data_IF_957764259127
#
_entry.id   IF_957764259127
#
_cell.length_a   1.000
_cell.length_b   1.000
_cell.length_c   1.000
_cell.angle_alpha   90.00
_cell.angle_beta   90.00
_cell.angle_gamma   90.00
#
_symmetry.space_group_name_H-M   'P 1'
#
loop_
_entity.id
_entity.type
_entity.pdbx_description
1 polymer ?
#
# COMPACT_ATOMS: atom_id res chain seq x y z
N UNK A 1 4.18 -60.14 -9.82
CA UNK A 1 3.42 -59.38 -8.53
C UNK A 1 3.26 -57.86 -9.32
N UNK A 2 2.04 -57.87 -10.11
CA UNK A 2 2.26 -56.31 -10.15
C UNK A 2 1.58 -55.55 -9.62
N UNK A 3 2.36 -54.06 -8.79
CA UNK A 3 1.83 -53.34 -8.47
C UNK A 3 0.75 -52.25 -9.14
N UNK A 4 -0.31 -52.03 -8.80
CA UNK A 4 -1.12 -50.94 -9.68
C UNK A 4 -0.99 -49.85 -8.83
N UNK A 5 -0.38 -48.71 -9.39
CA UNK A 5 -0.43 -47.76 -8.93
C UNK A 5 -1.98 -46.99 -8.98
N UNK A 6 -2.56 -46.46 -7.64
CA UNK A 6 -3.86 -45.64 -7.83
C UNK A 6 -3.27 -44.49 -8.08
N UNK A 7 -3.57 -43.86 -9.93
CA UNK A 7 -3.81 -42.32 -9.89
C UNK A 7 -4.93 -41.79 -8.83
N UNK A 8 -3.86 -41.43 -7.74
CA UNK A 8 -4.46 -39.88 -7.23
C UNK A 8 -5.00 -38.46 -8.16
N UNK A 9 -6.25 -38.24 -8.06
CA UNK A 9 -6.75 -37.76 -8.63
C UNK A 9 -6.84 -35.96 -7.98
N UNK A 10 -6.25 -35.43 -8.18
CA UNK A 10 -5.64 -33.71 -8.02
C UNK A 10 -6.81 -33.26 -7.71
N UNK A 11 -7.26 -33.01 -6.49
CA UNK A 11 -7.88 -31.93 -6.44
C UNK A 11 -8.06 -31.06 -6.86
N UNK A 12 -9.25 -30.76 -7.37
CA UNK A 12 -9.86 -29.70 -8.44
C UNK A 12 -9.94 -28.18 -7.81
N UNK A 13 -8.92 -27.28 -7.78
CA UNK A 13 -9.08 -25.80 -7.01
C UNK A 13 -10.46 -25.63 -7.66
N UNK A 14 -11.32 -25.68 -6.94
CA UNK A 14 -12.65 -24.57 -7.41
C UNK A 14 -12.27 -23.32 -7.47
N UNK A 15 -11.80 -22.91 -8.39
CA UNK A 15 -12.19 -21.47 -9.04
C UNK A 15 -13.91 -21.03 -7.83
N UNK A 16 -13.77 -20.00 -7.70
CA UNK A 16 -14.61 -19.03 -7.05
C UNK A 16 -16.13 -19.00 -8.02
N UNK A 17 -16.98 -19.47 -7.43
CA UNK A 17 -18.41 -19.21 -9.00
C UNK A 17 -18.39 -17.79 -8.96
N UNK A 18 -18.38 -17.17 -10.04
CA UNK A 18 -18.43 -15.91 -10.45
C UNK A 18 -19.94 -15.52 -10.35
N UNK A 19 -20.33 -14.98 -8.82
CA UNK A 19 -21.61 -14.48 -9.21
C UNK A 19 -21.50 -13.31 -10.11
N UNK A 20 -22.80 -13.37 -10.60
CA UNK A 20 -23.12 -12.33 -12.04
C UNK A 20 -22.76 -10.25 -11.71
N UNK A 21 -22.28 -10.43 -10.52
CA UNK A 21 -22.13 -9.02 -10.72
C UNK A 21 -20.79 -8.48 -10.97
N UNK A 22 -20.04 -9.06 -11.61
CA UNK A 22 -18.57 -8.90 -11.88
C UNK A 22 -18.04 -8.77 -13.86
N UNK A 23 -19.04 -8.79 -14.17
CA UNK A 23 -18.80 -8.57 -15.61
C UNK A 23 -18.16 -7.38 -16.14
N UNK A 24 -17.42 -7.16 -16.66
CA UNK A 24 -16.92 -5.64 -17.19
C UNK A 24 -17.48 -4.65 -17.72
N UNK A 25 -17.65 -3.54 -17.65
CA UNK A 25 -18.53 -2.58 -18.09
C UNK A 25 -17.79 -1.88 -19.18
N UNK A 26 -19.06 -2.03 -20.34
CA UNK A 26 -18.80 -1.15 -21.26
C UNK A 26 -19.19 0.07 -22.03
N UNK A 27 -19.18 1.05 -22.18
CA UNK A 27 -19.89 2.28 -22.54
C UNK A 27 -20.17 2.46 -24.20
N UNK A 28 -20.61 2.35 -24.67
CA UNK A 28 -21.22 2.17 -26.34
C UNK A 28 -21.76 3.45 -26.45
N UNK A 29 -21.31 4.30 -27.48
CA UNK A 29 -21.84 5.45 -27.78
C UNK A 29 -21.86 5.79 -29.62
N UNK A 30 -22.71 6.12 -29.36
CA UNK A 30 -23.02 5.75 -31.51
C UNK A 30 -24.35 6.72 -31.64
N UNK A 31 -24.65 7.61 -32.04
CA UNK A 31 -25.42 8.74 -32.69
C UNK A 31 -27.05 7.70 -33.00
N UNK A 32 -26.57 6.95 -33.65
CA UNK A 32 -27.38 5.54 -34.65
C UNK A 32 -28.46 5.03 -33.39
N UNK A 33 -29.34 5.00 -33.25
CA UNK A 33 -29.89 3.86 -32.14
C UNK A 33 -29.53 2.29 -32.79
N UNK A 34 -29.53 2.11 -33.98
CA UNK A 34 -29.06 0.68 -34.24
C UNK A 34 -27.89 0.34 -34.54
N UNK A 35 -26.85 0.93 -34.68
CA UNK A 35 -25.83 0.90 -34.16
C UNK A 35 -25.34 0.53 -32.67
N UNK A 36 -25.94 1.07 -32.13
CA UNK A 36 -25.94 0.73 -30.54
C UNK A 36 -26.83 0.08 -30.07
N UNK A 37 -27.52 -0.74 -30.45
CA UNK A 37 -28.69 -1.81 -30.12
C UNK A 37 -27.96 -3.02 -30.89
N UNK A 38 -27.26 -2.80 -32.07
CA UNK A 38 -26.18 -3.88 -32.92
C UNK A 38 -25.41 -4.58 -31.91
N UNK A 39 -24.54 -3.26 -31.20
CA UNK A 39 -23.38 -3.44 -30.45
C UNK A 39 -23.64 -4.18 -29.10
N UNK A 40 -24.69 -3.56 -28.63
CA UNK A 40 -25.26 -4.24 -27.59
C UNK A 40 -25.39 -5.46 -27.57
N UNK A 41 -26.31 -6.18 -28.40
CA UNK A 41 -26.65 -7.43 -28.51
C UNK A 41 -25.09 -8.35 -28.80
N UNK A 42 -24.25 -7.41 -29.91
CA UNK A 42 -22.85 -8.50 -29.84
C UNK A 42 -22.35 -8.80 -28.63
N UNK A 43 -22.28 -7.97 -27.77
CA UNK A 43 -21.18 -7.77 -26.41
C UNK A 43 -21.77 -7.87 -25.10
N UNK A 44 -23.61 -7.76 -25.01
CA UNK A 44 -23.77 -8.32 -23.56
C UNK A 44 -24.28 -10.02 -23.24
N UNK A 45 -23.20 -10.55 -24.23
CA UNK A 45 -23.09 -12.37 -22.99
C UNK A 45 -21.55 -12.48 -22.48
N UNK A 46 -21.08 -10.95 -22.61
CA UNK A 46 -19.42 -11.43 -22.01
C UNK A 46 -19.44 -9.95 -20.99
N UNK A 47 -20.53 -9.14 -22.04
CA UNK A 47 -20.06 -7.62 -20.35
C UNK A 47 -21.55 -7.15 -20.38
N UNK A 48 -20.93 -6.46 -19.45
CA UNK A 48 -22.30 -5.65 -19.29
C UNK A 48 -22.71 -4.17 -19.89
N UNK A 49 -23.34 -3.44 -20.61
CA UNK A 49 -23.35 -2.98 -21.61
C UNK A 49 -24.11 -1.65 -21.30
N UNK A 50 -23.75 -0.64 -21.55
CA UNK A 50 -24.26 0.66 -21.78
C UNK A 50 -24.47 1.81 -22.38
N UNK A 51 -25.27 2.09 -23.44
CA UNK A 51 -25.20 2.27 -24.48
C UNK A 51 -25.85 3.85 -24.65
N UNK A 52 -25.14 4.78 -25.61
CA UNK A 52 -25.42 6.59 -25.40
C UNK A 52 -26.03 6.71 -26.70
N UNK A 53 -27.09 7.55 -27.04
CA UNK A 53 -27.15 7.63 -28.16
C UNK A 53 -26.89 9.18 -28.34
N UNK A 54 -26.33 10.17 -27.36
CA UNK A 54 -25.85 11.42 -27.07
C UNK A 54 -24.73 11.27 -26.22
N UNK A 55 -23.66 11.83 -27.17
CA UNK A 55 -22.44 11.49 -26.29
C UNK A 55 -22.15 13.05 -25.50
N UNK A 56 -22.92 13.73 -25.47
CA UNK A 56 -22.86 14.80 -24.21
C UNK A 56 -23.82 13.89 -22.67
N UNK A 57 -24.80 13.07 -22.92
CA UNK A 57 -25.12 12.11 -21.76
C UNK A 57 -23.99 10.64 -21.29
N UNK A 58 -23.38 10.93 -22.08
CA UNK A 58 -22.19 9.61 -22.35
C UNK A 58 -21.50 10.13 -21.17
N UNK A 59 -21.07 11.22 -21.55
CA UNK A 59 -19.62 12.43 -20.85
C UNK A 59 -20.14 12.68 -19.63
N UNK A 60 -21.16 12.80 -19.32
CA UNK A 60 -21.38 13.03 -17.87
C UNK A 60 -22.00 11.70 -16.92
N UNK A 61 -22.28 10.73 -17.30
CA UNK A 61 -22.44 9.07 -16.95
C UNK A 61 -20.69 9.00 -16.47
N UNK A 62 -19.99 8.91 -17.28
CA UNK A 62 -18.83 8.62 -17.55
C UNK A 62 -17.42 9.63 -16.85
N UNK A 63 -18.46 11.02 -16.33
CA UNK A 63 -17.44 11.62 -15.40
C UNK A 63 -18.11 11.01 -13.55
N UNK A 64 -19.21 10.01 -13.65
CA UNK A 64 -19.52 9.76 -12.54
C UNK A 64 -19.19 8.17 -12.00
N UNK A 65 -19.74 7.34 -13.33
CA UNK A 65 -19.32 6.11 -13.20
C UNK A 65 -18.48 5.40 -13.76
N UNK A 66 -17.46 4.26 -12.99
CA UNK A 66 -16.71 3.36 -13.52
C UNK A 66 -16.90 2.60 -14.91
N UNK A 67 -16.43 3.18 -16.38
CA UNK A 67 -16.06 1.76 -17.27
C UNK A 67 -14.95 1.05 -17.28
N UNK A 68 -15.00 -0.08 -18.30
CA UNK A 68 -13.72 -0.80 -18.75
C UNK A 68 -13.17 -0.33 -19.37
N UNK A 69 -14.10 -0.38 -20.86
CA UNK A 69 -13.93 0.05 -22.42
C UNK A 69 -14.99 1.12 -22.60
N UNK A 70 -14.72 1.90 -23.59
CA UNK A 70 -15.56 2.73 -24.00
C UNK A 70 -15.04 2.23 -25.66
N UNK A 71 -16.50 1.97 -26.45
CA UNK A 71 -16.56 2.41 -28.09
C UNK A 71 -17.42 3.30 -28.27
N UNK A 72 -16.52 3.77 -28.82
CA UNK A 72 -17.24 5.30 -29.76
C UNK A 72 -17.13 5.74 -31.00
N UNK A 73 -18.02 5.88 -31.81
CA UNK A 73 -18.32 6.09 -32.96
C UNK A 73 -17.30 7.75 -33.08
N UNK A 74 -16.78 7.89 -33.98
CA UNK A 74 -15.84 9.37 -34.35
C UNK A 74 -16.42 10.46 -34.85
N UNK A 75 -17.91 10.30 -35.73
CA UNK A 75 -18.56 10.99 -35.55
C UNK A 75 -20.34 11.15 -35.31
N UNK A 76 -20.26 12.29 -34.88
CA UNK A 76 -21.28 12.17 -33.72
C UNK A 76 -21.74 13.97 -33.72
N UNK A 77 -22.93 13.94 -33.85
CA UNK A 77 -23.63 15.15 -33.92
C UNK A 77 -22.74 16.40 -32.40
N UNK A 78 -22.99 17.26 -32.91
CA UNK A 78 -22.26 17.85 -31.57
C UNK A 78 -20.89 17.82 -30.62
N UNK A 79 -20.07 16.46 -30.94
CA UNK A 79 -18.97 15.91 -30.24
C UNK A 79 -18.06 14.99 -30.95
N UNK A 80 -17.72 14.76 -31.32
CA UNK A 80 -16.63 13.67 -32.08
C UNK A 80 -15.96 12.70 -31.06
N UNK A 81 -15.70 11.49 -31.50
CA UNK A 81 -15.58 10.62 -30.30
C UNK A 81 -14.22 11.16 -29.72
N UNK A 82 -13.23 11.63 -30.43
CA UNK A 82 -11.78 11.68 -29.72
C UNK A 82 -11.86 13.07 -28.99
N UNK A 83 -12.96 13.95 -29.54
CA UNK A 83 -13.07 15.29 -28.56
C UNK A 83 -13.73 14.25 -27.35
N UNK A 84 -14.44 13.33 -27.06
CA UNK A 84 -15.12 13.13 -26.12
C UNK A 84 -13.88 12.16 -25.08
N UNK A 85 -13.04 11.76 -25.59
CA UNK A 85 -12.26 11.00 -25.09
C UNK A 85 -11.04 12.05 -24.47
N UNK A 86 -11.10 13.18 -25.52
CA UNK A 86 -9.71 14.35 -24.61
C UNK A 86 -10.54 14.84 -23.45
N UNK A 87 -11.83 14.67 -23.24
CA UNK A 87 -12.26 15.57 -21.90
C UNK A 87 -12.07 14.33 -21.32
N UNK A 88 -12.39 13.45 -21.76
CA UNK A 88 -12.53 12.67 -20.39
C UNK A 88 -10.49 12.40 -19.44
N UNK A 89 -10.22 12.50 -20.40
CA UNK A 89 -8.64 12.09 -19.85
C UNK A 89 -8.31 13.36 -18.74
N UNK A 90 -8.69 14.29 -18.81
CA UNK A 90 -8.73 15.56 -18.25
C UNK A 90 -9.51 15.57 -16.22
N UNK A 91 -10.49 14.30 -16.52
CA UNK A 91 -11.72 14.40 -15.40
C UNK A 91 -11.15 13.12 -14.49
N UNK A 92 -10.66 11.93 -14.97
CA UNK A 92 -10.80 10.83 -14.51
C UNK A 92 -9.19 10.16 -14.01
N UNK A 93 -9.02 9.67 -12.64
CA UNK A 93 -7.78 9.28 -12.68
C UNK A 93 -7.62 7.66 -12.95
N UNK A 94 -8.83 7.47 -13.53
CA UNK A 94 -8.48 6.04 -14.21
C UNK A 94 -9.11 6.33 -15.64
N UNK A 95 -8.35 5.94 -16.65
CA UNK A 95 -8.96 6.42 -18.19
C UNK A 95 -9.23 4.95 -19.02
N UNK A 96 -10.55 4.83 -18.58
CA UNK A 96 -10.93 3.56 -19.57
C UNK A 96 -10.23 2.97 -20.87
N UNK A 97 -9.97 1.68 -21.47
CA UNK A 97 -9.77 1.39 -22.55
C UNK A 97 -10.91 2.39 -23.68
N UNK A 98 -10.03 2.48 -24.61
CA UNK A 98 -10.85 2.92 -25.72
C UNK A 98 -11.30 2.90 -27.32
N UNK A 99 -11.80 2.23 -27.86
CA UNK A 99 -11.58 1.55 -28.84
C UNK A 99 -12.68 2.79 -29.89
N UNK A 100 -12.23 3.10 -31.08
CA UNK A 100 -13.29 4.20 -32.10
C UNK A 100 -13.52 3.81 -32.72
N UNK A 101 -14.90 3.63 -33.57
CA UNK A 101 -15.31 3.00 -34.68
C UNK A 101 -15.45 4.08 -35.83
N UNK A 102 -15.08 3.50 -36.57
CA UNK A 102 -14.76 5.20 -37.49
C UNK A 102 -15.26 4.84 -39.22
N UNK A 103 -15.52 5.41 -40.20
CA UNK A 103 -14.87 6.03 -41.69
C UNK A 103 -13.76 5.87 -41.71
N UNK A 104 -13.53 5.82 -43.45
CA UNK A 104 -12.34 5.84 -43.91
C UNK A 104 -11.52 7.20 -43.47
N UNK A 105 -12.14 8.38 -43.59
CA UNK A 105 -11.67 9.89 -43.94
C UNK A 105 -11.20 10.14 -42.33
N UNK A 106 -11.11 9.94 -41.13
CA UNK A 106 -10.55 10.42 -40.20
C UNK A 106 -9.32 10.42 -39.57
N UNK A 107 -8.06 9.78 -40.97
CA UNK A 107 -7.34 8.88 -39.94
C UNK A 107 -6.13 9.99 -39.30
N UNK A 108 -5.86 11.64 -39.31
CA UNK A 108 -5.22 12.18 -38.95
C UNK A 108 -5.53 12.55 -37.19
N UNK A 109 -6.75 12.56 -37.02
CA UNK A 109 -7.12 13.06 -36.05
C UNK A 109 -6.94 11.34 -34.98
N UNK A 110 -7.13 10.51 -35.28
CA UNK A 110 -6.96 8.66 -35.31
C UNK A 110 -5.07 8.57 -34.67
N UNK A 111 -4.63 9.23 -35.39
CA UNK A 111 -3.41 9.10 -35.20
C UNK A 111 -2.93 10.02 -33.98
N UNK A 112 -2.86 11.52 -34.03
CA UNK A 112 -2.88 12.29 -32.70
C UNK A 112 -3.42 11.43 -31.54
N UNK A 113 -4.69 11.09 -31.79
CA UNK A 113 -5.42 10.12 -30.26
C UNK A 113 -4.51 8.69 -29.70
N UNK A 114 -3.75 8.26 -30.85
CA UNK A 114 -2.91 7.10 -30.69
C UNK A 114 -1.78 7.10 -30.32
N UNK A 115 -0.93 8.23 -30.52
CA UNK A 115 0.33 8.88 -29.79
C UNK A 115 0.33 9.44 -28.35
N UNK A 116 -1.03 10.10 -28.14
CA UNK A 116 -1.36 10.46 -26.78
C UNK A 116 -1.81 9.22 -25.99
N UNK A 117 -1.91 8.06 -26.75
CA UNK A 117 -2.12 6.60 -25.56
C UNK A 117 -3.85 7.01 -25.16
N UNK A 118 -4.62 8.08 -26.31
CA UNK A 118 -6.32 8.17 -25.94
C UNK A 118 -7.18 6.84 -26.41
N UNK A 119 -6.85 6.36 -27.11
CA UNK A 119 -7.28 5.12 -27.89
C UNK A 119 -6.36 4.06 -28.17
N UNK A 120 -6.60 3.13 -27.81
CA UNK A 120 -6.36 1.59 -27.75
C UNK A 120 -5.98 0.82 -29.35
N UNK A 121 -7.17 1.03 -29.98
CA UNK A 121 -7.50 0.60 -31.28
C UNK A 121 -9.05 1.40 -32.06
N UNK A 122 -8.65 1.43 -33.36
CA UNK A 122 -9.51 1.60 -33.76
C UNK A 122 -9.87 0.79 -35.06
N UNK A 123 -11.70 -0.03 -35.43
CA UNK A 123 -12.36 0.03 -36.32
C UNK A 123 -13.04 0.38 -37.25
N UNK A 124 -12.81 -0.08 -38.02
CA UNK A 124 -13.20 0.56 -39.83
C UNK A 124 -14.74 -0.06 -39.97
N UNK A 125 -15.70 0.69 -40.50
CA UNK A 125 -17.14 0.73 -40.94
C UNK A 125 -16.78 0.23 -42.32
N UNK A 126 -17.37 -0.58 -42.83
CA UNK A 126 -17.93 -1.32 -42.00
C UNK A 126 -17.71 -2.73 -41.06
N UNK A 127 -17.66 -2.84 -40.06
CA UNK A 127 -17.04 -3.94 -39.42
C UNK A 127 -17.82 -4.91 -38.99
N UNK A 128 -16.76 -6.05 -38.81
CA UNK A 128 -17.29 -7.45 -38.27
C UNK A 128 -17.24 -7.50 -37.48
N UNK A 129 -18.37 -8.52 -36.64
CA UNK A 129 -18.40 -8.75 -34.96
C UNK A 129 -17.39 -9.64 -34.30
N UNK A 130 -16.20 -10.13 -35.36
CA UNK A 130 -15.48 -10.55 -34.56
C UNK A 130 -14.07 -9.42 -34.44
N UNK A 131 -14.10 -8.67 -35.20
CA UNK A 131 -13.41 -7.39 -35.46
C UNK A 131 -13.62 -6.46 -33.46
N UNK A 132 -14.63 -6.14 -33.35
CA UNK A 132 -15.54 -5.50 -31.89
C UNK A 132 -14.89 -6.55 -30.80
N UNK A 133 -15.40 -7.79 -30.95
CA UNK A 133 -15.11 -8.41 -29.71
C UNK A 133 -13.65 -8.45 -29.32
N UNK A 134 -12.43 -8.61 -30.51
CA UNK A 134 -11.23 -8.95 -30.53
C UNK A 134 -10.76 -7.40 -29.86
N UNK A 135 -10.94 -6.38 -30.16
CA UNK A 135 -10.80 -5.00 -30.28
C UNK A 135 -10.89 -4.70 -28.63
N UNK A 136 -12.48 -5.30 -28.18
CA UNK A 136 -12.32 -5.10 -26.49
C UNK A 136 -12.03 -6.25 -25.84
N UNK A 137 -11.90 -7.25 -25.95
CA UNK A 137 -11.04 -8.17 -25.25
C UNK A 137 -9.68 -7.58 -25.00
N UNK A 138 -8.98 -7.87 -26.42
CA UNK A 138 -7.65 -7.49 -25.90
C UNK A 138 -7.38 -6.06 -25.40
N UNK A 139 -8.13 -4.92 -25.65
CA UNK A 139 -8.05 -3.80 -24.47
C UNK A 139 -8.20 -4.27 -23.29
N UNK A 140 -9.48 -4.97 -22.33
CA UNK A 140 -9.39 -5.23 -21.40
C UNK A 140 -8.55 -6.13 -20.78
N UNK A 141 -8.09 -7.01 -21.24
CA UNK A 141 -6.97 -7.85 -21.34
C UNK A 141 -5.85 -6.61 -20.57
N UNK A 142 -5.28 -6.18 -22.06
CA UNK A 142 -4.15 -5.17 -21.87
C UNK A 142 -4.62 -4.62 -20.27
N UNK A 143 -5.32 -3.40 -19.80
CA UNK A 143 -5.81 -2.53 -18.85
C UNK A 143 -5.17 -3.86 -17.65
N UNK A 144 -6.56 -4.65 -17.59
CA UNK A 144 -6.27 -6.05 -16.30
C UNK A 144 -4.67 -6.39 -16.07
N UNK A 145 -3.95 -6.91 -16.81
CA UNK A 145 -2.55 -6.98 -16.90
C UNK A 145 -1.86 -5.83 -16.04
N UNK A 146 -1.92 -4.21 -16.66
CA UNK A 146 -1.49 -2.83 -16.30
C UNK A 146 -1.54 -3.05 -14.48
N UNK A 147 -2.85 -2.77 -14.81
CA UNK A 147 -3.34 -3.07 -13.18
C UNK A 147 -3.36 -4.05 -12.28
N UNK A 148 -2.68 -5.17 -12.57
CA UNK A 148 -2.28 -6.37 -11.97
C UNK A 148 -0.52 -6.01 -11.47
N UNK A 149 -0.43 -5.70 -12.77
CA UNK A 149 1.12 -5.21 -12.02
C UNK A 149 1.53 -3.81 -11.25
N UNK A 150 0.59 -2.90 -11.75
CA UNK A 150 0.80 -1.66 -10.55
C UNK A 150 -0.03 -2.43 -9.19
N UNK A 151 -0.81 -3.29 -8.95
CA UNK A 151 -1.08 -3.91 -7.97
C UNK A 151 0.70 -4.78 -7.50
N UNK A 152 1.26 -5.24 -7.87
CA UNK A 152 2.36 -5.81 -7.64
C UNK A 152 3.51 -4.55 -7.36
N UNK A 153 3.76 -3.80 -8.27
CA UNK A 153 4.72 -2.85 -7.66
C UNK A 153 3.99 -1.39 -7.51
N UNK A 154 4.24 -0.77 -6.32
CA UNK A 154 3.75 0.87 -5.93
C UNK A 154 4.26 1.87 -6.84
N UNK A 155 3.06 2.25 -7.50
CA UNK A 155 2.98 3.20 -8.68
C UNK A 155 3.81 4.65 -8.47
N UNK A 156 3.65 5.05 -6.64
CA UNK A 156 4.44 6.30 -6.52
C UNK A 156 6.25 5.50 -6.51
N UNK A 157 6.46 3.96 -6.41
CA UNK A 157 7.92 3.95 -6.51
C UNK A 157 8.72 3.82 -7.63
N UNK A 158 7.38 3.69 -8.49
CA UNK A 158 7.78 3.33 -10.09
C UNK A 158 8.04 4.83 -10.75
N UNK A 159 7.26 5.84 -10.16
CA UNK A 159 7.02 7.08 -10.81
C UNK A 159 8.21 7.75 -10.11
N UNK A 160 8.72 7.68 -8.73
CA UNK A 160 10.26 7.77 -8.69
C UNK A 160 11.76 7.63 -8.88
N UNK A 161 11.57 5.94 -9.14
CA UNK A 161 12.53 5.75 -9.76
C UNK A 161 12.45 5.66 -11.62
N UNK A 162 11.49 6.02 -12.64
CA UNK A 162 11.28 6.10 -13.45
C UNK A 162 10.30 7.48 -14.07
N UNK A 163 10.56 8.35 -13.67
CA UNK A 163 9.66 9.47 -13.95
C UNK A 163 9.51 9.87 -15.37
N UNK A 164 10.10 9.60 -16.58
CA UNK A 164 9.98 9.64 -17.90
C UNK A 164 8.81 8.08 -18.18
N UNK A 165 8.74 7.47 -17.27
CA UNK A 165 8.10 6.29 -18.05
C UNK A 165 9.01 5.31 -17.90
N UNK A 166 8.56 3.63 -17.79
CA UNK A 166 9.51 2.22 -17.97
C UNK A 166 9.63 2.09 -19.07
N UNK A 167 11.13 2.69 -19.87
CA UNK A 167 11.12 2.09 -21.13
C UNK A 167 12.04 1.19 -20.92
N UNK A 168 12.80 0.37 -19.47
CA UNK A 168 13.70 -0.81 -19.49
C UNK A 168 13.51 -0.96 -18.01
N UNK A 169 12.88 -1.92 -17.58
CA UNK A 169 12.58 -2.55 -16.21
C UNK A 169 14.03 -3.30 -15.89
N UNK A 170 14.95 -3.07 -15.28
CA UNK A 170 16.48 -3.55 -15.60
C UNK A 170 17.26 -3.33 -14.00
N UNK A 171 17.94 -3.88 -13.80
CA UNK A 171 19.04 -3.47 -12.71
C UNK A 171 19.52 -2.85 -12.59
N UNK A 172 19.58 -1.68 -11.26
CA UNK A 172 20.77 -0.32 -11.89
C UNK A 172 20.39 0.97 -11.42
N UNK A 173 18.45 1.10 -11.84
CA UNK A 173 18.13 2.24 -11.94
C UNK A 173 17.89 2.49 -10.32
N UNK A 174 18.29 3.85 -9.89
CA UNK A 174 17.81 4.34 -8.72
C UNK A 174 17.65 5.57 -8.25
N UNK A 175 17.46 6.10 -7.37
CA UNK A 175 16.99 7.41 -6.91
C UNK A 175 17.72 7.42 -5.45
N UNK A 176 17.50 8.40 -4.79
CA UNK A 176 18.06 8.91 -3.49
C UNK A 176 16.92 10.29 -2.83
N UNK A 177 16.61 9.42 -1.61
CA UNK A 177 15.76 10.72 -1.37
C UNK A 177 15.19 10.45 0.60
N UNK A 178 14.89 11.96 1.00
CA UNK A 178 14.97 11.84 2.13
C UNK A 178 13.32 11.24 2.39
N UNK A 179 13.00 10.27 3.38
CA UNK A 179 11.50 10.35 3.77
C UNK A 179 11.59 8.98 5.21
N UNK A 180 10.15 9.18 5.60
CA UNK A 180 9.91 8.44 6.95
C UNK A 180 9.97 6.19 6.55
N UNK A 181 10.65 5.69 7.00
CA UNK A 181 10.37 4.32 6.49
C UNK A 181 9.37 3.80 8.44
N UNK A 182 8.30 3.02 8.32
CA UNK A 182 7.20 2.36 8.72
C UNK A 182 7.64 1.03 9.05
N UNK A 183 8.10 0.12 9.53
CA UNK A 183 7.40 -1.16 9.97
C UNK A 183 6.79 -1.10 10.97
N UNK A 184 5.26 -2.12 10.90
CA UNK A 184 4.50 -2.81 11.46
C UNK A 184 4.33 -4.14 11.35
N UNK A 185 3.81 -4.78 12.70
CA UNK A 185 3.90 -5.99 12.57
C UNK A 185 2.93 -6.57 14.15
N UNK A 186 2.78 -7.75 13.47
CA UNK A 186 0.78 -8.07 14.15
C UNK A 186 1.71 -8.73 15.47
N UNK A 187 1.57 -8.25 16.43
CA UNK A 187 1.79 -8.99 17.67
C UNK A 187 1.17 -10.15 18.29
N UNK A 188 1.99 -11.00 18.01
CA UNK A 188 1.64 -12.72 18.85
C UNK A 188 0.55 -13.46 17.45
N UNK A 189 0.82 -13.29 16.38
CA UNK A 189 0.18 -13.81 15.17
C UNK A 189 0.81 -15.11 14.47
N UNK A 190 1.85 -15.90 14.88
CA UNK A 190 2.74 -16.87 15.01
C UNK A 190 1.97 -17.93 16.37
N UNK A 191 1.90 -17.00 16.90
CA UNK A 191 0.90 -18.63 18.37
C UNK A 191 -0.57 -18.28 17.46
N UNK A 192 -1.05 -17.64 16.95
CA UNK A 192 -2.48 -17.30 16.43
C UNK A 192 -2.83 -18.56 15.35
N UNK A 193 -1.45 -18.37 14.48
CA UNK A 193 -1.14 -18.32 13.20
C UNK A 193 -1.14 -20.43 13.18
N UNK A 194 -0.52 -20.88 14.17
CA UNK A 194 0.05 -21.93 14.80
C UNK A 194 -1.52 -22.80 15.11
N UNK A 195 -2.49 -22.22 15.68
CA UNK A 195 -3.74 -22.56 15.94
C UNK A 195 -4.65 -22.74 14.67
N UNK A 196 -4.72 -21.63 13.53
CA UNK A 196 -5.51 -21.84 12.35
C UNK A 196 -5.09 -23.16 11.28
N UNK A 197 -5.95 -23.05 10.44
CA UNK A 197 -5.59 -23.84 9.13
C UNK A 197 -4.84 -22.55 8.03
N UNK A 198 -4.30 -23.21 7.25
CA UNK A 198 -3.38 -22.23 6.23
C UNK A 198 -3.99 -21.12 5.43
N UNK A 199 -5.63 -21.77 5.06
CA UNK A 199 -6.50 -21.18 4.44
C UNK A 199 -7.00 -19.58 5.64
N UNK A 200 -6.83 -20.10 6.54
CA UNK A 200 -7.67 -19.15 7.74
C UNK A 200 -6.35 -18.01 8.24
N UNK A 201 -5.27 -18.80 8.27
CA UNK A 201 -4.74 -17.74 8.14
C UNK A 201 -4.22 -16.63 7.10
N UNK A 202 -4.09 -17.37 6.13
CA UNK A 202 -4.34 -16.61 4.76
C UNK A 202 -5.42 -15.47 4.36
N UNK A 203 -6.73 -16.11 5.33
CA UNK A 203 -7.48 -15.20 4.94
C UNK A 203 -7.08 -13.83 6.22
N UNK A 204 -6.97 -14.44 7.39
CA UNK A 204 -6.92 -13.38 8.80
C UNK A 204 -5.58 -12.11 7.87
N UNK A 205 -4.53 -12.37 7.61
CA UNK A 205 -3.62 -11.37 7.05
C UNK A 205 -4.27 -10.61 5.54
N UNK A 206 -5.29 -11.30 5.13
CA UNK A 206 -5.56 -10.60 3.87
C UNK A 206 -6.47 -9.34 4.48
N UNK A 207 -7.51 -9.67 5.53
CA UNK A 207 -8.21 -9.00 6.26
C UNK A 207 -7.50 -7.84 6.55
N UNK A 208 -6.26 -8.43 7.57
CA UNK A 208 -5.49 -7.02 8.14
C UNK A 208 -4.70 -6.53 7.45
N UNK A 209 -4.15 -6.80 6.07
CA UNK A 209 -3.71 -5.81 5.43
C UNK A 209 -4.53 -5.14 4.42
N UNK A 210 -5.81 -5.64 4.49
CA UNK A 210 -6.63 -4.32 3.41
C UNK A 210 -7.19 -3.45 4.50
N UNK A 211 -7.22 -3.75 5.82
CA UNK A 211 -7.37 -2.79 6.52
C UNK A 211 -6.10 -1.95 6.56
N UNK A 212 -5.02 -2.15 6.76
CA UNK A 212 -4.33 -0.91 7.23
C UNK A 212 -3.70 -0.25 5.85
N UNK A 213 -3.22 -0.86 4.84
CA UNK A 213 -3.23 -0.17 3.22
C UNK A 213 -3.69 1.05 3.21
N UNK A 214 -5.56 1.10 3.58
CA UNK A 214 -6.42 2.60 2.97
C UNK A 214 -5.30 3.45 4.39
N UNK A 215 -5.37 3.54 5.47
CA UNK A 215 -4.66 3.89 6.21
C UNK A 215 -3.22 4.53 6.06
N UNK A 216 -2.66 3.77 5.27
CA UNK A 216 -0.96 4.12 4.77
C UNK A 216 -1.37 5.04 3.99
N UNK A 217 -2.52 4.85 2.66
CA UNK A 217 -2.45 5.80 1.95
C UNK A 217 -3.25 6.90 2.15
N UNK A 218 -4.04 6.91 3.06
CA UNK A 218 -4.71 8.67 3.54
C UNK A 218 -3.44 9.14 4.41
N UNK A 219 -2.78 8.81 4.93
CA UNK A 219 -1.56 9.47 5.43
C UNK A 219 -0.57 9.43 4.50
N UNK A 220 -0.74 9.66 3.36
CA UNK A 220 0.09 9.85 1.89
C UNK A 220 1.69 8.86 1.76
N UNK A 221 1.66 7.99 2.59
CA UNK A 221 2.28 6.86 3.07
C UNK A 221 1.82 5.70 1.56
N UNK A 222 2.90 4.94 1.28
CA UNK A 222 2.56 4.01 0.68
C UNK A 222 3.30 2.27 1.05
N UNK A 223 2.43 1.45 0.37
CA UNK A 223 3.64 0.44 0.85
C UNK A 223 4.24 -0.05 0.13
N UNK A 224 5.95 -0.82 0.43
CA UNK A 224 6.49 -1.10 -0.22
C UNK A 224 6.18 -2.83 -0.30
N UNK A 225 6.14 -3.23 0.76
CA UNK A 225 6.01 -4.71 0.69
C UNK A 225 5.34 -5.08 1.60
N UNK A 226 4.61 -6.69 1.76
CA UNK A 226 4.38 -7.53 3.17
C UNK A 226 6.13 -8.81 3.42
N UNK A 227 5.94 -7.94 5.11
CA UNK A 227 7.12 -9.25 5.41
C UNK A 227 6.16 -10.32 6.36
N UNK A 228 5.59 -11.40 5.89
CA UNK A 228 5.12 -12.22 6.75
C UNK A 228 3.71 -11.80 7.43
N UNK A 229 3.28 -11.37 7.98
CA UNK A 229 2.64 -10.69 9.20
C UNK A 229 2.70 -9.47 8.95
N UNK A 230 3.88 -8.70 8.63
CA UNK A 230 4.32 -7.31 8.87
C UNK A 230 4.29 -6.69 7.31
N UNK A 231 4.19 -5.34 7.88
CA UNK A 231 4.09 -4.19 6.49
C UNK A 231 5.47 -3.17 7.00
N UNK A 232 5.90 -3.20 5.38
CA UNK A 232 7.17 -1.90 5.06
C UNK A 232 6.50 -1.14 4.46
N UNK A 233 6.47 0.17 5.00
CA UNK A 233 5.64 1.24 4.26
C UNK A 233 6.22 2.87 4.27
N UNK A 234 6.55 3.50 3.25
CA UNK A 234 7.59 4.85 3.37
C UNK A 234 6.57 5.90 3.01
N UNK A 235 6.68 6.91 3.74
CA UNK A 235 6.50 8.32 3.28
C UNK A 235 7.52 9.58 2.86
N UNK A 236 7.10 9.78 1.91
CA UNK A 236 8.13 10.78 1.15
C UNK A 236 7.03 12.10 0.60
N UNK A 237 6.44 12.75 1.22
CA UNK A 237 5.77 13.75 1.06
C UNK A 237 6.65 14.75 1.62
N UNK A 238 6.80 15.66 0.94
CA UNK A 238 8.44 16.78 1.18
C UNK A 238 7.41 17.84 2.45
N UNK A 239 8.50 17.91 3.12
CA UNK A 239 8.24 18.73 4.60
C UNK A 239 7.00 17.85 5.55
N UNK A 240 6.76 16.70 5.22
CA UNK A 240 5.60 16.13 6.40
C UNK A 240 6.07 15.10 6.38
N UNK A 241 6.75 13.89 6.01
CA UNK A 241 6.51 13.00 6.12
C UNK A 241 7.04 12.06 7.57
N UNK A 242 7.76 12.87 8.14
CA UNK A 242 7.85 12.95 9.65
C UNK A 242 6.40 12.32 10.20
N UNK A 243 5.91 13.38 10.13
CA UNK A 243 4.69 13.80 10.79
C UNK A 243 3.40 12.89 10.28
N UNK A 244 3.54 13.04 8.70
CA UNK A 244 2.61 11.74 7.90
C UNK A 244 2.54 10.04 8.62
N UNK A 245 3.82 9.58 9.16
CA UNK A 245 4.71 8.58 9.17
C UNK A 245 3.82 8.52 11.09
N UNK A 246 3.97 9.35 11.80
CA UNK A 246 3.61 9.19 12.94
C UNK A 246 1.84 9.06 13.15
N UNK A 247 1.71 9.68 12.94
CA UNK A 247 0.50 10.29 12.43
C UNK A 247 -0.62 8.86 12.04
N UNK A 248 -0.16 8.46 11.46
CA UNK A 248 -0.27 6.58 10.65
C UNK A 248 0.06 6.05 12.12
N UNK A 249 0.52 5.76 12.23
CA UNK A 249 1.44 4.45 13.55
C UNK A 249 0.29 5.20 14.76
N UNK A 250 0.05 5.88 14.86
CA UNK A 250 -0.66 6.58 15.82
C UNK A 250 -2.22 5.87 15.50
N UNK A 251 -3.03 6.42 14.18
CA UNK A 251 -4.36 5.63 13.65
C UNK A 251 -3.87 3.97 13.62
N UNK A 252 -2.89 3.43 12.88
CA UNK A 252 -3.22 1.64 12.90
C UNK A 252 -2.91 1.18 14.56
N UNK A 253 -2.34 2.06 14.96
CA UNK A 253 -2.15 1.68 16.57
C UNK A 253 -4.06 0.86 17.40
N UNK A 254 -4.23 2.59 17.32
CA UNK A 254 -5.81 3.05 17.65
C UNK A 254 -6.58 1.79 16.85
N UNK A 255 -6.86 1.88 15.62
CA UNK A 255 -8.10 0.62 15.14
C UNK A 255 -7.73 -0.61 15.12
N UNK A 256 -6.22 -1.02 15.24
CA UNK A 256 -6.04 -2.39 15.26
C UNK A 256 -6.55 -2.48 16.86
N UNK A 257 -6.34 -2.12 17.58
CA UNK A 257 -6.83 -2.35 19.31
C UNK A 257 -8.10 -2.44 19.22
N UNK A 258 -8.66 -1.50 18.98
CA UNK A 258 -10.27 -1.79 18.50
C UNK A 258 -11.04 -2.73 17.94
N UNK A 259 -9.93 -3.07 16.90
CA UNK A 259 -10.82 -4.64 16.07
C UNK A 259 -10.54 -5.38 16.68
N UNK A 260 -9.55 -5.85 17.73
CA UNK A 260 -8.95 -7.21 18.72
C UNK A 260 -10.31 -7.13 19.10
N UNK A 261 -11.13 -6.28 19.73
CA UNK A 261 -12.08 -6.05 20.69
C UNK A 261 -13.09 -6.87 20.13
N UNK A 262 -13.40 -6.48 18.45
CA UNK A 262 -14.66 -6.33 17.66
C UNK A 262 -14.77 -7.78 17.59
N UNK A 263 -13.92 -8.56 16.73
CA UNK A 263 -13.29 -9.45 16.45
C UNK A 263 -13.98 -11.00 16.81
N UNK A 264 -14.98 -11.40 16.46
CA UNK A 264 -15.91 -11.91 16.98
C UNK A 264 -15.55 -13.86 16.23
N UNK A 265 -14.28 -13.89 15.22
CA UNK A 265 -13.95 -15.53 14.98
C UNK A 265 -13.09 -15.80 15.12
N UNK A 266 -11.70 -15.36 15.71
CA UNK A 266 -10.78 -15.42 16.20
C UNK A 266 -10.38 -15.61 17.45
N UNK A 267 -9.79 -17.13 17.81
CA UNK A 267 -9.23 -17.46 19.38
C UNK A 267 -8.30 -16.26 19.68
N UNK A 268 -8.99 -14.63 19.71
CA UNK A 268 -7.95 -13.89 20.30
C UNK A 268 -7.87 -13.44 21.62
N UNK A 269 -6.62 -14.02 22.65
CA UNK A 269 -6.68 -13.69 23.92
C UNK A 269 -7.06 -12.20 24.52
N UNK A 270 -7.81 -12.61 25.60
CA UNK A 270 -8.54 -11.59 26.20
C UNK A 270 -7.40 -10.03 26.08
N UNK A 271 -7.58 -9.03 25.50
CA UNK A 271 -6.89 -7.87 25.47
C UNK A 271 -6.39 -7.62 24.14
N UNK A 272 -7.33 -7.74 23.02
CA UNK A 272 -7.52 -8.13 21.84
C UNK A 272 -6.05 -8.12 20.93
N UNK A 273 -5.77 -7.24 19.45
CA UNK A 273 -4.84 -7.58 18.65
C UNK A 273 -4.47 -5.89 18.99
N UNK A 274 -2.74 -6.10 18.81
CA UNK A 274 -1.90 -5.50 19.46
C UNK A 274 -0.90 -5.73 18.11
N UNK A 275 -0.34 -4.14 17.39
CA UNK A 275 0.57 -4.10 16.97
C UNK A 275 2.12 -3.28 17.12
N UNK A 276 3.30 -3.86 16.69
CA UNK A 276 4.91 -3.05 17.38
C UNK A 276 4.76 -2.46 16.07
N UNK A 277 4.92 -0.70 16.01
CA UNK A 277 5.32 0.22 14.93
C UNK A 277 6.48 0.56 15.28
N UNK A 278 7.91 0.36 14.59
CA UNK A 278 8.86 0.82 14.49
C UNK A 278 9.08 2.46 12.90
N UNK A 279 9.54 3.13 13.32
CA UNK A 279 9.30 4.20 12.24
C UNK A 279 10.87 5.39 12.52
N UNK A 280 11.26 5.15 11.60
CA UNK A 280 13.00 6.16 11.57
C UNK A 280 12.55 6.91 10.54
N UNK A 281 13.61 7.96 9.86
CA UNK A 281 13.79 9.05 9.09
C UNK A 281 15.19 8.87 9.11
N UNK A 282 15.37 9.37 7.67
CA UNK A 282 16.54 10.01 6.91
C UNK A 282 16.55 9.28 5.31
N UNK A 283 18.39 9.34 5.05
CA UNK A 283 18.24 8.60 3.34
C UNK A 283 17.67 7.35 3.00
N UNK A 284 17.33 7.52 2.16
CA UNK A 284 16.95 6.46 2.03
C UNK A 284 17.40 5.82 -0.12
N UNK A 285 17.78 4.77 -0.73
CA UNK A 285 17.91 4.56 -1.76
C UNK A 285 16.45 3.59 -2.16
N UNK A 286 15.86 4.13 -3.27
CA UNK A 286 14.53 3.64 -3.97
C UNK A 286 15.51 3.00 -5.47
N UNK A 287 15.05 1.72 -5.75
CA UNK A 287 15.77 1.78 -7.17
C UNK A 287 15.53 0.25 -7.34
N UNK A 288 16.05 -0.27 -8.61
CA UNK A 288 16.07 -1.71 -8.95
C UNK A 288 17.05 -2.54 -8.27
N UNK A 289 16.63 -3.73 -8.06
CA UNK A 289 17.91 -4.35 -7.82
C UNK A 289 18.02 -6.14 -8.23
N UNK A 290 18.73 -7.02 -8.44
CA UNK A 290 18.39 -8.16 -8.78
C UNK A 290 19.29 -8.65 -9.68
N UNK A 291 19.32 -9.77 -10.64
CA UNK A 291 19.76 -9.99 -12.34
C UNK A 291 18.58 -10.01 -13.52
N UNK A 292 18.87 -10.45 -14.42
CA UNK A 292 18.58 -10.24 -15.86
C UNK A 292 17.45 -11.45 -15.46
N UNK A 293 16.98 -12.09 -14.92
CA UNK A 293 15.70 -12.82 -14.86
C UNK A 293 15.05 -12.83 -13.85
N UNK A 294 15.07 -11.64 -13.04
CA UNK A 294 14.05 -11.59 -11.77
C UNK A 294 14.66 -10.00 -10.95
N UNK A 295 14.20 -9.18 -11.53
CA UNK A 295 13.95 -7.78 -11.01
C UNK A 295 13.18 -7.40 -9.42
N UNK A 296 13.36 -6.93 -8.76
CA UNK A 296 12.71 -6.39 -7.81
C UNK A 296 13.02 -5.04 -7.30
N UNK A 297 12.09 -3.77 -7.11
CA UNK A 297 11.91 -2.69 -7.28
C UNK A 297 11.80 -2.48 -5.27
N UNK A 298 12.72 -2.02 -5.00
CA UNK A 298 12.79 -1.65 -3.39
C UNK A 298 13.36 -1.02 -2.72
N UNK A 299 13.30 -0.38 -1.32
CA UNK A 299 13.75 0.23 -1.06
C UNK A 299 14.94 -0.49 0.30
N UNK A 300 16.29 0.41 0.06
CA UNK A 300 17.54 -0.06 0.99
C UNK A 300 18.25 1.50 1.49
N UNK A 301 19.24 1.12 2.79
CA UNK A 301 19.65 2.07 3.24
C UNK A 301 19.56 2.05 5.04
N UNK A 302 20.52 2.37 5.39
CA UNK A 302 20.22 2.29 7.24
C UNK A 302 18.89 3.05 7.87
N UNK A 303 17.92 3.14 7.38
CA UNK A 303 16.96 4.10 7.89
C UNK A 303 16.11 2.84 7.74
N UNK A 304 16.07 1.89 7.02
CA UNK A 304 15.52 1.11 6.56
C UNK A 304 15.35 0.09 7.80
N UNK A 305 16.67 -0.25 7.65
CA UNK A 305 17.37 -1.32 9.25
C UNK A 305 16.86 -0.86 10.63
N UNK A 306 17.08 0.71 10.27
CA UNK A 306 16.84 1.08 11.79
C UNK A 306 15.59 1.32 12.12
N UNK A 307 14.00 1.46 11.09
CA UNK A 307 13.13 1.44 11.41
C UNK A 307 13.13 -0.19 11.38
N UNK A 308 12.93 -1.28 11.23
CA UNK A 308 13.08 -2.87 11.66
C UNK A 308 13.08 -2.85 13.55
N UNK A 309 14.92 -2.36 13.25
CA UNK A 309 14.39 -2.54 14.92
C UNK A 309 14.35 -2.00 15.94
N UNK A 310 13.63 -0.73 15.11
CA UNK A 310 12.49 0.14 16.44
C UNK A 310 11.39 -0.98 16.77
N UNK A 311 10.95 -1.15 15.62
CA UNK A 311 9.70 -2.54 15.54
C UNK A 311 10.34 -3.85 16.58
N UNK A 312 11.66 -4.04 16.40
CA UNK A 312 11.86 -5.66 17.53
C UNK A 312 11.90 -4.93 18.86
N UNK A 313 12.36 -3.57 18.98
CA UNK A 313 12.64 -2.75 20.02
C UNK A 313 11.24 -2.85 20.75
N UNK A 314 10.35 -2.37 19.99
CA UNK A 314 8.91 -2.24 20.88
C UNK A 314 8.44 -3.65 21.45
N UNK A 315 8.84 -4.78 21.08
CA UNK A 315 8.46 -5.74 21.95
C UNK A 315 9.64 -6.08 23.01
N UNK A 316 10.77 -5.93 22.68
CA UNK A 316 11.69 -5.41 24.29
C UNK A 316 11.29 -4.58 25.01
N UNK A 317 10.75 -3.47 24.55
CA UNK A 317 10.44 -2.54 25.49
C UNK A 317 9.14 -2.86 26.40
N UNK A 318 8.24 -3.61 25.48
CA UNK A 318 6.31 -3.18 25.82
C UNK A 318 5.70 -1.93 25.16
N UNK A 319 6.41 -1.40 24.42
CA UNK A 319 5.85 -0.13 23.77
C UNK A 319 5.04 -0.58 22.68
N UNK A 320 3.88 -0.21 22.07
CA UNK A 320 3.24 -0.30 20.49
C UNK A 320 3.97 0.70 19.64
N UNK A 321 4.18 1.45 19.76
CA UNK A 321 5.26 2.20 18.51
C UNK A 321 6.32 2.90 18.98
N UNK A 322 7.45 3.06 18.76
CA UNK A 322 9.33 3.49 18.87
C UNK A 322 9.16 4.47 17.59
N UNK A 323 9.95 5.28 17.72
CA UNK A 323 10.03 6.43 16.62
C UNK A 323 11.58 6.88 17.17
N UNK A 324 12.35 7.22 16.26
CA UNK A 324 13.53 8.00 16.50
C UNK A 324 13.19 9.33 17.33
N UNK A 325 13.88 9.82 18.10
CA UNK A 325 13.19 10.99 18.90
C UNK A 325 13.80 12.71 17.84
N UNK A 326 14.17 12.37 16.79
CA UNK A 326 14.46 13.41 15.76
C UNK A 326 13.29 13.44 14.70
N UNK A 327 12.30 12.77 14.57
CA UNK A 327 11.31 13.09 14.13
C UNK A 327 9.91 13.75 15.32
N UNK A 328 10.07 13.59 16.18
CA UNK A 328 8.99 14.31 16.61
C UNK A 328 10.05 15.38 17.69
N UNK A 329 9.14 16.78 17.97
CA UNK A 329 9.20 17.76 18.77
C UNK A 329 8.88 17.46 20.02
N UNK A 330 9.51 17.53 21.12
CA UNK A 330 9.80 17.31 22.30
C UNK A 330 7.97 17.93 23.38
N UNK A 331 7.91 18.57 22.71
CA UNK A 331 6.92 18.87 23.13
C UNK A 331 5.71 18.67 22.58
N UNK A 332 5.83 17.85 22.02
CA UNK A 332 4.21 16.87 20.69
C UNK A 332 3.48 16.31 21.96
N UNK A 333 2.03 16.29 22.13
CA UNK A 333 1.40 15.45 22.96
C UNK A 333 1.46 14.41 22.37
N UNK A 334 1.57 13.36 23.27
CA UNK A 334 1.65 11.92 22.97
C UNK A 334 3.02 11.67 22.84
N UNK A 335 4.34 12.16 23.11
CA UNK A 335 5.14 11.82 22.44
C UNK A 335 6.07 11.77 24.27
N UNK A 336 6.93 10.24 24.45
CA UNK A 336 7.86 10.11 25.57
C UNK A 336 9.10 10.10 25.09
N UNK A 337 10.37 10.92 25.46
CA UNK A 337 11.53 10.07 24.94
C UNK A 337 11.63 9.01 26.03
N UNK A 338 12.76 7.88 25.40
CA UNK A 338 12.95 7.30 26.26
C UNK A 338 14.80 7.13 26.36
N UNK A 339 15.37 8.32 25.57
CA UNK A 339 16.48 8.17 25.87
C UNK A 339 17.78 7.50 24.40
N UNK A 340 19.03 7.59 25.02
CA UNK A 340 19.97 6.79 23.65
C UNK A 340 19.73 5.24 24.13
N UNK A 341 19.40 4.29 23.31
CA UNK A 341 19.48 3.21 23.19
C UNK A 341 20.24 2.11 22.14
N UNK A 342 21.05 1.26 22.86
CA UNK A 342 21.76 0.31 21.78
C UNK A 342 20.57 -0.45 20.69
N UNK A 343 20.39 -0.21 19.40
CA UNK A 343 20.16 -1.33 18.45
C UNK A 343 20.77 -2.25 18.09
N UNK A 344 20.33 -3.24 17.71
CA UNK A 344 21.28 -4.62 17.28
C UNK A 344 22.28 -4.12 15.78
N UNK A 345 23.33 -4.47 15.81
CA UNK A 345 23.88 -4.14 15.15
C UNK A 345 24.34 -2.49 14.40
N UNK A 346 23.88 -2.10 15.27
CA UNK A 346 24.29 -0.56 15.35
C UNK A 346 25.52 -0.50 16.52
N UNK A 347 26.71 0.33 15.92
CA UNK A 347 27.64 0.95 16.95
C UNK A 347 26.87 2.18 17.43
N UNK A 348 26.18 2.87 17.10
CA UNK A 348 26.11 4.13 18.06
C UNK A 348 24.81 3.80 18.37
N UNK A 349 24.18 4.53 19.74
CA UNK A 349 23.42 4.76 20.73
C UNK A 349 22.35 5.41 19.71
N UNK A 350 21.03 4.84 19.41
CA UNK A 350 19.98 6.28 18.60
C UNK A 350 19.36 6.54 19.77
N UNK A 351 18.82 7.85 19.63
CA UNK A 351 17.85 8.12 20.57
C UNK A 351 16.50 8.21 20.01
N UNK A 352 15.53 7.95 20.79
CA UNK A 352 14.10 7.25 20.46
C UNK A 352 13.32 7.67 21.28
N UNK A 353 11.97 7.71 21.03
CA UNK A 353 10.48 8.22 21.75
C UNK A 353 9.72 6.80 21.38
N UNK A 354 8.61 7.12 22.70
CA UNK A 354 7.24 5.96 22.61
C UNK A 354 6.52 7.24 21.96
N UNK A 355 5.75 6.20 21.57
CA UNK A 355 4.39 7.52 20.87
C UNK A 355 2.81 6.56 21.18
N UNK A 356 2.33 7.56 21.66
CA UNK A 356 0.72 6.99 22.41
C UNK A 356 0.02 8.04 22.12
N UNK A 357 -1.87 7.86 22.29
CA UNK A 357 -2.81 8.76 22.08
C UNK A 357 -3.56 8.69 22.96
N UNK A 358 -3.53 8.13 24.25
CA UNK A 358 -3.95 8.25 25.47
C UNK A 358 -3.11 8.19 26.74
N UNK A 359 -3.36 9.46 26.94
CA UNK A 359 -2.03 10.19 28.46
C UNK A 359 -2.14 8.86 29.09
N UNK A 360 -0.74 8.47 29.04
CA UNK A 360 -0.55 7.08 30.70
C UNK A 360 -0.53 8.15 31.96
N UNK A 361 -0.81 7.57 32.69
CA UNK A 361 -1.30 7.78 34.26
C UNK A 361 0.13 6.29 34.68
N UNK A 362 0.28 7.12 36.25
CA UNK A 362 1.55 6.20 36.63
C UNK A 362 2.64 5.79 35.66
N UNK A 363 3.19 6.83 34.86
CA UNK A 363 4.14 6.78 34.24
C UNK A 363 5.29 7.82 34.40
N UNK A 364 6.62 7.10 34.17
CA UNK A 364 7.89 8.72 34.12
C UNK A 364 7.20 9.77 32.78
N UNK A 365 6.90 10.65 33.18
CA UNK A 365 6.51 12.30 32.66
C UNK A 365 7.38 12.42 31.03
N UNK A 366 7.54 12.82 30.48
CA UNK A 366 8.53 13.33 29.28
C UNK A 366 9.64 14.08 29.72
N UNK A 367 9.01 14.94 31.27
CA UNK A 367 10.27 15.81 31.52
C UNK A 367 11.30 14.98 32.21
N UNK A 368 11.35 13.95 32.94
CA UNK A 368 12.08 13.49 33.68
C UNK A 368 12.46 12.54 32.54
N UNK A 369 12.06 12.18 31.37
CA UNK A 369 12.44 11.22 30.69
C UNK A 369 13.86 12.23 29.56
N UNK A 370 13.31 13.43 30.01
CA UNK A 370 14.16 14.30 29.07
C UNK A 370 15.50 14.63 29.49
N UNK A 371 15.38 15.14 31.18
CA UNK A 371 16.43 14.66 32.01
C UNK A 371 17.54 13.75 31.90
N UNK A 372 16.96 12.00 31.72
CA UNK A 372 17.81 11.21 31.13
C UNK A 372 18.33 11.06 29.84
N UNK A 373 17.61 11.87 28.95
CA UNK A 373 18.36 11.85 27.81
C UNK A 373 19.30 12.87 27.54
N UNK A 374 19.34 14.18 28.37
CA UNK A 374 20.48 15.49 28.46
C UNK A 374 21.90 14.24 29.27
N UNK A 375 21.50 13.45 30.48
CA UNK A 375 22.49 13.21 31.06
C UNK A 375 23.25 12.22 30.21
N UNK A 376 22.75 11.12 29.61
CA UNK A 376 23.11 10.64 28.20
C UNK A 376 23.86 11.17 27.67
N UNK A 377 23.56 12.20 26.81
CA UNK A 377 23.72 12.73 25.66
C UNK A 377 25.30 13.62 26.10
N UNK A 378 24.98 13.92 27.41
CA UNK A 378 26.55 14.82 28.13
C UNK A 378 27.36 13.87 28.66
N UNK A 379 27.43 12.38 27.98
CA UNK A 379 28.17 11.61 28.83
C UNK A 379 28.29 10.68 30.35
N UNK A 380 27.08 11.25 31.26
CA UNK A 380 27.11 11.49 32.72
C UNK A 380 26.51 10.35 32.40
N UNK A 381 26.84 8.74 31.53
CA UNK A 381 25.82 7.41 32.47
C UNK A 381 26.30 6.57 33.24
N UNK A 382 26.85 7.00 34.28
CA UNK A 382 26.27 6.81 35.72
C UNK A 382 25.71 7.04 36.46
N UNK A 383 25.47 8.82 36.16
CA UNK A 383 24.39 9.68 36.84
C UNK A 383 23.37 8.49 36.09
N UNK A 384 22.99 8.62 34.83
CA UNK A 384 21.72 8.46 34.00
C UNK A 384 21.15 7.22 34.01
N UNK A 385 21.99 6.43 34.43
CA UNK A 385 21.75 4.89 35.24
C UNK A 385 21.13 4.68 36.14
N UNK A 386 21.43 5.77 37.26
CA UNK A 386 21.06 5.82 38.85
C UNK A 386 19.62 6.50 38.62
N UNK A 387 19.20 7.72 37.66
CA UNK A 387 18.23 8.34 37.40
C UNK A 387 17.43 7.18 37.20
N UNK A 388 17.35 6.15 36.22
CA UNK A 388 16.73 5.14 34.99
C UNK A 388 16.19 4.50 36.59
N UNK A 389 17.10 3.82 37.22
CA UNK A 389 16.70 3.17 38.80
C UNK A 389 16.08 3.78 39.76
N UNK A 390 16.19 4.95 39.78
CA UNK A 390 14.72 5.29 40.45
C UNK A 390 13.76 5.80 40.40
N UNK A 391 13.58 6.03 38.86
CA UNK A 391 12.22 6.42 37.85
C UNK A 391 11.50 4.63 38.12
N UNK A 392 12.70 4.01 37.80
CA UNK A 392 11.68 1.97 37.52
C UNK A 392 11.23 1.94 39.12
N UNK A 393 11.83 2.35 40.48
CA UNK A 393 11.22 2.61 41.38
C UNK A 393 9.95 3.33 41.74
N UNK A 394 9.99 4.48 41.32
CA UNK A 394 9.20 5.32 41.42
C UNK A 394 7.62 5.16 40.29
N UNK A 395 8.02 4.41 39.37
CA UNK A 395 6.93 4.57 38.57
C UNK A 395 7.23 2.23 38.24
N UNK A 396 6.66 1.55 39.35
CA UNK A 396 6.91 0.17 39.16
C UNK A 396 5.87 -0.63 38.15
N UNK A 397 5.17 0.05 38.02
CA UNK A 397 4.08 -0.13 36.50
C UNK A 397 4.23 0.02 35.29
N UNK A 398 5.07 0.98 35.24
CA UNK A 398 5.84 1.31 33.85
C UNK A 398 6.73 0.30 32.76
N UNK A 399 5.84 -0.39 32.35
CA UNK A 399 6.59 -2.01 31.28
C UNK A 399 7.46 -1.24 30.41
N UNK A 400 7.55 0.03 30.08
CA UNK A 400 8.20 0.24 28.99
C UNK A 400 9.70 0.96 29.28
N UNK A 401 9.63 1.51 30.83
CA UNK A 401 10.85 2.00 31.62
C UNK A 401 11.86 0.78 32.21
N UNK A 402 10.79 -0.22 32.43
CA UNK A 402 11.39 -1.59 32.98
C UNK A 402 12.42 -2.28 31.85
N UNK A 403 11.61 -1.89 30.88
CA UNK A 403 11.96 -2.70 29.39
C UNK A 403 13.16 -1.78 28.86
N UNK A 404 13.18 -0.84 28.84
CA UNK A 404 14.34 0.34 28.74
C UNK A 404 15.71 0.11 29.65
N UNK A 405 15.89 -0.47 31.27
CA UNK A 405 16.66 -0.72 32.01
C UNK A 405 17.25 -2.17 31.95
N UNK A 406 16.48 -2.83 31.02
CA UNK A 406 16.88 -4.26 30.55
C UNK A 406 17.43 -4.02 29.60
N UNK A 407 17.39 -3.51 29.33
CA UNK A 407 18.36 -2.92 27.18
C UNK A 407 19.83 -2.38 27.70
N UNK A 408 19.70 -1.90 28.49
CA UNK A 408 20.88 -0.92 29.22
C UNK A 408 21.51 -1.78 30.13
N UNK A 409 20.89 -2.94 31.26
CA UNK A 409 21.74 -3.68 31.61
C UNK A 409 22.59 -5.07 30.15
N UNK A 410 21.86 -5.62 29.78
CA UNK A 410 22.51 -6.66 28.12
C UNK A 410 23.58 -5.68 28.02
N UNK A 411 23.87 -4.45 27.65
CA UNK A 411 25.12 -3.60 27.07
C UNK A 411 26.40 -3.87 28.06
N UNK A 412 25.97 -3.42 29.27
CA UNK A 412 26.71 -3.77 30.40
C UNK A 412 27.23 -4.47 31.26
N UNK A 413 27.11 -5.77 30.93
CA UNK A 413 27.07 -7.36 31.14
C UNK A 413 26.94 -7.28 32.42
N UNK A 414 25.66 -6.93 33.03
CA UNK A 414 25.07 -6.75 34.33
C UNK A 414 23.40 -8.13 33.95
#
# INVERSE_FOLDING_TARGET
>A
MKLKLKKQERPSIATPESTNNNLPTIAVIDDEPGNVAALEALLKNEYRVVGFTNPMQALEYLAHEKVDAILTDQRMPGLLGTDLLIKLKGRSAHYPISVIVTGYTDVNDLVYCINEGLISRYVLKPWEPEDIRAAVRQGIKHTRQTEAMHRLVPEQMLKRVFPNGIEHFAPGHFTQLPCAVMFADLRGFTTIAESLSPSEAYQLLTEYFSFITPIIAEHKGFVDKFLGDGVLAIFDSPNTYNEDAMACALEIEHKVRTLGENFKGAKVKPGGWRVGIGVATGMVTLGTIGCPDRVELTVIGDTVNTAARLEETCKQIGASIVVQSEMANHSMNGFRPLGLIPLRGKENLIAIGELFQIEKTDCASSQEMLSLHELQSSGKLLEAYFMLKELCTKYPHDAVLSGVMKLWNIRNGQ
#
